data_IF_258180668919
#
_entry.id   IF_258180668919
#
_cell.length_a   1.000
_cell.length_b   1.000
_cell.length_c   1.000
_cell.angle_alpha   90.00
_cell.angle_beta   90.00
_cell.angle_gamma   90.00
#
_symmetry.space_group_name_H-M   'P 1'
#
loop_
_entity.id
_entity.type
_entity.pdbx_description
1 polymer ?
#
# COMPACT_ATOMS: atom_id res chain seq x y z
N UNK A 1 52.65 -14.65 46.66
CA UNK A 1 52.69 -14.65 45.12
C UNK A 1 51.74 -14.18 44.17
N UNK A 2 51.39 -12.70 43.53
CA UNK A 2 51.05 -12.01 42.89
C UNK A 2 49.18 -11.96 42.86
N UNK A 3 48.08 -11.65 43.50
CA UNK A 3 47.75 -10.20 43.15
C UNK A 3 46.81 -10.63 41.81
N UNK A 4 45.59 -10.26 41.69
CA UNK A 4 44.73 -9.71 40.96
C UNK A 4 43.44 -9.21 41.47
N UNK A 5 44.15 -7.58 41.60
CA UNK A 5 42.36 -6.63 41.83
C UNK A 5 41.83 -6.62 40.31
N UNK A 6 40.17 -6.50 40.63
CA UNK A 6 39.52 -6.47 39.73
C UNK A 6 38.25 -5.60 40.78
N UNK A 7 38.33 -4.22 40.90
CA UNK A 7 38.07 -3.26 40.86
C UNK A 7 36.49 -3.09 40.98
N UNK A 8 35.50 -2.98 41.99
CA UNK A 8 34.71 -2.05 42.15
C UNK A 8 33.57 -1.27 40.67
N UNK A 9 32.74 -1.47 40.22
CA UNK A 9 31.88 -0.35 39.51
C UNK A 9 30.25 -0.73 39.72
N UNK A 10 30.23 -0.04 40.89
CA UNK A 10 28.87 0.01 41.46
C UNK A 10 27.88 0.59 39.80
N UNK A 11 26.80 0.49 39.38
CA UNK A 11 25.62 0.69 38.69
C UNK A 11 24.52 0.69 39.59
N UNK A 12 23.82 1.98 40.46
CA UNK A 12 22.86 1.85 41.00
C UNK A 12 21.53 1.67 39.62
N UNK A 13 20.93 0.92 39.54
CA UNK A 13 19.39 0.80 39.20
C UNK A 13 18.31 1.92 39.83
N UNK A 14 18.65 3.17 39.16
CA UNK A 14 17.76 4.28 39.24
C UNK A 14 16.49 3.98 38.29
N UNK A 15 15.24 2.91 38.78
CA UNK A 15 14.32 2.60 38.73
C UNK A 15 13.09 4.24 38.62
N UNK A 16 13.07 4.97 37.53
CA UNK A 16 12.30 5.68 36.70
C UNK A 16 11.16 5.22 36.67
N UNK A 17 10.38 5.31 37.72
CA UNK A 17 8.85 5.09 38.00
C UNK A 17 8.20 6.10 36.77
N UNK A 18 8.61 6.39 35.59
CA UNK A 18 7.73 7.15 34.55
C UNK A 18 5.95 7.03 34.82
N UNK A 19 5.50 7.56 35.81
CA UNK A 19 4.11 7.39 35.78
C UNK A 19 3.80 8.21 34.64
N UNK A 20 3.55 7.64 33.47
CA UNK A 20 3.11 7.64 32.10
C UNK A 20 1.74 8.26 32.44
N UNK A 21 0.84 8.86 32.49
CA UNK A 21 -0.26 9.43 31.89
C UNK A 21 -0.42 9.07 30.78
N UNK A 22 -1.48 8.05 30.17
CA UNK A 22 -1.68 7.91 29.23
C UNK A 22 -2.86 8.46 28.88
N UNK A 23 -2.57 9.55 28.10
CA UNK A 23 -3.79 10.37 27.32
C UNK A 23 -3.60 9.54 25.78
N UNK A 24 -4.95 9.18 25.95
CA UNK A 24 -5.68 8.33 24.70
C UNK A 24 -5.16 8.95 23.80
N UNK A 25 -4.36 8.68 22.77
CA UNK A 25 -4.75 9.03 21.97
C UNK A 25 -5.79 10.06 21.27
N UNK A 26 -6.62 11.03 20.64
CA UNK A 26 -7.47 11.28 19.98
C UNK A 26 -7.83 11.24 18.40
N UNK A 27 -8.34 10.30 18.37
CA UNK A 27 -8.30 9.76 16.71
C UNK A 27 -9.50 10.88 16.16
N UNK A 28 -9.06 11.62 15.20
CA UNK A 28 -9.97 12.20 14.36
C UNK A 28 -10.72 11.29 13.10
N UNK A 29 -11.84 11.25 13.50
CA UNK A 29 -12.64 10.06 12.58
C UNK A 29 -13.08 10.91 11.38
N UNK A 30 -12.83 10.61 10.19
CA UNK A 30 -13.08 10.94 8.78
C UNK A 30 -14.16 10.52 7.95
N UNK A 31 -15.28 10.92 7.09
CA UNK A 31 -16.22 10.08 7.08
C UNK A 31 -16.11 9.48 5.75
N UNK A 32 -16.29 8.20 6.19
CA UNK A 32 -16.24 7.28 4.74
C UNK A 32 -16.59 7.63 3.67
N UNK A 33 -18.11 8.42 3.65
CA UNK A 33 -18.70 8.82 2.36
C UNK A 33 -18.51 9.71 1.72
N UNK A 34 -17.42 10.32 1.64
CA UNK A 34 -17.50 12.13 1.46
C UNK A 34 -16.60 11.88 0.74
N UNK A 35 -16.18 11.25 -0.04
CA UNK A 35 -15.14 11.03 -1.84
C UNK A 35 -16.33 10.26 -2.64
N UNK A 36 -17.22 9.60 -2.47
CA UNK A 36 -18.33 8.48 -2.95
C UNK A 36 -18.45 9.13 -4.27
N UNK A 37 -18.57 10.49 -4.35
CA UNK A 37 -18.81 10.61 -5.77
C UNK A 37 -17.42 10.88 -6.75
N UNK A 38 -16.34 11.53 -6.07
CA UNK A 38 -14.88 11.14 -6.38
C UNK A 38 -14.71 9.84 -7.14
N UNK A 39 -14.86 8.72 -6.53
CA UNK A 39 -14.54 7.33 -6.30
C UNK A 39 -15.07 6.79 -7.47
N UNK A 40 -16.76 7.29 -7.43
CA UNK A 40 -17.55 6.42 -8.76
C UNK A 40 -17.18 7.37 -9.71
N UNK A 41 -16.89 8.75 -10.21
CA UNK A 41 -16.54 9.06 -11.08
C UNK A 41 -14.90 8.55 -11.94
N UNK A 42 -13.73 8.15 -10.73
CA UNK A 42 -13.08 7.89 -11.03
C UNK A 42 -12.60 6.58 -11.70
N UNK A 43 -13.54 5.56 -11.03
CA UNK A 43 -13.80 4.63 -11.08
C UNK A 43 -13.89 4.10 -12.52
N UNK A 44 -15.36 4.71 -13.34
CA UNK A 44 -16.02 5.22 -14.65
C UNK A 44 -14.65 5.38 -15.22
N UNK A 45 -13.78 6.27 -15.19
CA UNK A 45 -13.10 6.66 -16.52
C UNK A 45 -11.95 5.72 -15.96
N UNK A 46 -11.64 4.68 -15.06
CA UNK A 46 -10.39 3.70 -15.02
C UNK A 46 -10.86 2.39 -15.30
N UNK A 47 -12.07 2.39 -15.44
CA UNK A 47 -12.38 0.90 -14.99
C UNK A 47 -11.78 0.12 -14.27
N UNK A 48 -11.74 0.59 -13.11
CA UNK A 48 -11.58 -0.01 -11.85
C UNK A 48 -12.53 -0.28 -10.81
N UNK A 49 -13.25 -0.76 -10.42
CA UNK A 49 -13.93 -1.78 -9.37
C UNK A 49 -14.03 -0.59 -8.03
N UNK A 50 -14.92 0.53 -7.63
CA UNK A 50 -14.93 1.63 -7.14
C UNK A 50 -14.59 0.71 -5.27
N UNK A 51 -14.90 -0.08 -5.14
CA UNK A 51 -15.00 -1.30 -3.79
C UNK A 51 -13.47 -1.14 -3.12
N UNK A 52 -12.54 -1.58 -4.54
CA UNK A 52 -11.15 -1.36 -4.34
C UNK A 52 -10.87 -0.16 -4.28
N UNK A 53 -11.12 1.09 -4.97
CA UNK A 53 -10.35 2.31 -4.25
C UNK A 53 -10.99 2.76 -3.24
N UNK A 54 -11.91 2.79 -2.73
CA UNK A 54 -12.51 2.83 -1.30
C UNK A 54 -11.80 2.06 -0.45
N UNK A 55 -11.45 0.49 -0.63
CA UNK A 55 -10.79 -0.20 0.54
C UNK A 55 -9.49 0.30 0.51
N UNK A 56 -9.07 0.75 -0.60
CA UNK A 56 -7.04 1.37 -0.63
C UNK A 56 -7.36 2.93 0.17
N UNK A 57 -8.62 3.46 -0.04
CA UNK A 57 -8.69 4.72 0.94
C UNK A 57 -8.12 4.55 2.20
N UNK A 58 -9.32 3.54 2.60
CA UNK A 58 -9.62 3.53 4.10
C UNK A 58 -8.35 2.86 4.62
N UNK A 59 -7.25 1.64 3.90
CA UNK A 59 -5.99 1.12 4.46
C UNK A 59 -5.42 2.63 4.79
N UNK A 60 -5.13 3.27 3.48
CA UNK A 60 -3.59 3.83 3.46
C UNK A 60 -3.42 5.15 4.12
N UNK A 61 -4.99 5.68 4.01
CA UNK A 61 -5.35 7.35 4.85
C UNK A 61 -6.58 7.11 6.09
N UNK A 62 -7.21 5.76 6.36
CA UNK A 62 -8.50 5.83 7.32
C UNK A 62 -9.42 7.56 6.33
N UNK A 63 -9.29 7.74 5.27
CA UNK A 63 -10.08 9.03 4.31
C UNK A 63 -9.94 10.03 4.80
N UNK A 64 -8.11 10.10 5.70
CA UNK A 64 -7.34 11.37 5.80
C UNK A 64 -6.56 12.18 4.76
N UNK A 65 -7.47 13.31 4.33
CA UNK A 65 -7.05 13.83 3.21
C UNK A 65 -5.50 14.48 3.19
N UNK A 66 -5.31 14.92 4.87
CA UNK A 66 -4.47 15.58 4.84
C UNK A 66 -2.98 14.59 5.30
N UNK A 67 -3.49 13.12 5.71
CA UNK A 67 -2.30 12.21 5.33
C UNK A 67 -0.84 12.17 4.52
N UNK A 68 0.13 12.33 5.24
CA UNK A 68 1.36 12.19 5.41
C UNK A 68 2.44 11.23 6.04
N UNK A 69 2.92 9.95 5.07
CA UNK A 69 3.73 9.01 5.17
C UNK A 69 5.49 9.65 6.20
N UNK A 70 6.20 8.59 6.90
CA UNK A 70 7.44 9.28 7.09
C UNK A 70 8.17 9.24 5.57
N UNK A 71 7.49 8.37 4.69
CA UNK A 71 8.27 7.85 2.95
C UNK A 71 7.70 8.92 2.16
N UNK A 72 7.28 10.08 2.69
CA UNK A 72 6.59 11.41 1.89
C UNK A 72 5.20 10.53 1.03
N UNK A 73 4.69 9.60 1.02
CA UNK A 73 3.21 9.15 0.50
C UNK A 73 2.12 10.07 1.17
N UNK A 74 1.57 10.85 0.17
CA UNK A 74 0.54 12.13 0.61
C UNK A 74 -0.88 11.34 0.13
N UNK A 75 -2.11 12.15 0.90
CA UNK A 75 -3.39 12.23 0.98
C UNK A 75 -3.81 10.67 0.88
N UNK A 76 -5.03 10.59 0.68
CA UNK A 76 -6.00 10.09 0.89
C UNK A 76 -5.48 8.39 0.39
N UNK A 77 -5.07 8.50 -0.98
CA UNK A 77 -4.23 7.00 -1.14
C UNK A 77 -2.68 6.92 -1.38
N UNK A 78 -2.54 7.70 -0.39
CA UNK A 78 -0.95 7.85 0.07
C UNK A 78 -0.27 7.32 -1.46
N UNK A 79 -0.11 8.52 -2.13
CA UNK A 79 0.74 8.61 -3.55
C UNK A 79 2.38 9.00 -2.97
N UNK A 80 3.45 8.62 -4.12
CA UNK A 80 4.52 9.50 -3.78
C UNK A 80 4.73 10.05 -5.27
N UNK A 81 4.78 10.82 -5.19
CA UNK A 81 4.84 12.00 -6.45
C UNK A 81 5.57 11.29 -7.22
N UNK A 82 7.26 11.12 -7.10
CA UNK A 82 8.32 10.40 -7.65
C UNK A 82 8.49 9.19 -8.03
N UNK A 83 7.08 8.73 -7.73
CA UNK A 83 6.78 7.00 -8.28
C UNK A 83 5.33 6.65 -8.70
N UNK A 84 4.22 6.27 -8.04
CA UNK A 84 3.19 5.85 -8.15
C UNK A 84 2.65 7.35 -8.96
N UNK A 85 2.63 8.76 -8.56
CA UNK A 85 2.46 9.94 -9.15
C UNK A 85 2.78 9.91 -10.55
N UNK A 86 4.25 9.64 -11.25
CA UNK A 86 4.88 9.51 -12.00
C UNK A 86 4.54 8.71 -13.15
N UNK A 87 4.24 7.14 -12.80
CA UNK A 87 3.57 6.13 -13.01
C UNK A 87 1.83 6.31 -13.31
N UNK A 88 0.71 6.85 -12.36
CA UNK A 88 -0.21 7.68 -13.08
C UNK A 88 -0.31 8.58 -14.03
N UNK A 89 0.64 9.65 -14.20
CA UNK A 89 1.01 10.84 -14.87
C UNK A 89 1.34 10.07 -16.36
N UNK A 90 2.29 9.08 -16.45
CA UNK A 90 2.35 8.31 -17.51
C UNK A 90 1.16 7.37 -18.54
N UNK A 91 0.82 6.95 -17.45
CA UNK A 91 -0.89 5.98 -17.66
C UNK A 91 -2.26 7.49 -18.56
N UNK A 92 -2.10 8.42 -17.73
CA UNK A 92 -2.63 9.87 -18.29
C UNK A 92 -1.94 10.22 -19.71
N UNK A 93 -0.60 9.72 -19.86
CA UNK A 93 -0.44 10.47 -20.92
C UNK A 93 0.41 11.68 -20.86
N UNK A 94 0.22 12.31 -19.65
CA UNK A 94 1.21 13.47 -19.05
C UNK A 94 2.54 13.32 -19.14
N UNK A 95 3.76 13.97 -19.14
CA UNK A 95 4.99 13.96 -19.07
C UNK A 95 5.27 14.47 -17.24
N UNK A 96 6.43 14.14 -17.01
CA UNK A 96 6.71 14.14 -15.92
C UNK A 96 6.26 13.92 -14.91
N UNK A 97 6.03 14.12 -13.56
CA UNK A 97 5.71 13.33 -11.90
C UNK A 97 4.41 15.12 -11.69
N UNK A 98 3.28 14.39 -11.12
CA UNK A 98 2.96 15.21 -10.03
C UNK A 98 3.29 16.15 -8.78
N UNK A 99 3.33 17.11 -8.58
CA UNK A 99 4.19 17.62 -7.12
C UNK A 99 3.21 17.40 -5.75
N UNK A 100 3.87 17.57 -4.75
CA UNK A 100 3.11 17.13 -3.49
C UNK A 100 2.27 17.57 -3.10
N UNK A 101 2.01 19.33 -3.83
CA UNK A 101 0.05 19.98 -3.74
C UNK A 101 -0.51 19.50 -4.01
N UNK A 102 -0.54 19.20 -5.68
CA UNK A 102 -1.43 17.97 -6.17
C UNK A 102 -1.87 17.03 -5.74
N UNK A 103 -0.50 16.09 -4.82
CA UNK A 103 -1.50 14.83 -3.73
C UNK A 103 -2.23 15.30 -3.07
N UNK A 104 -2.07 16.50 -2.72
CA UNK A 104 -3.01 17.23 -1.21
C UNK A 104 -4.44 17.50 -1.53
N UNK A 105 -4.94 17.64 -3.00
CA UNK A 105 -6.08 17.64 -3.40
C UNK A 105 -6.64 16.08 -3.65
N UNK A 106 -7.73 16.37 -2.30
CA UNK A 106 -8.73 14.67 -2.54
C UNK A 106 -8.75 14.39 -4.00
N UNK A 107 -9.35 15.22 -4.72
CA UNK A 107 -9.76 14.66 -5.76
C UNK A 107 -8.44 14.42 -7.04
N UNK A 108 -7.60 15.10 -7.11
CA UNK A 108 -6.26 15.07 -7.45
C UNK A 108 -5.75 13.70 -7.02
N UNK A 109 -6.00 13.38 -6.06
CA UNK A 109 -5.20 12.43 -5.53
C UNK A 109 -5.99 11.01 -5.50
N UNK A 110 -7.45 10.92 -5.54
CA UNK A 110 -8.13 9.65 -5.98
C UNK A 110 -8.11 9.80 -7.67
N UNK A 111 -7.88 10.44 -8.28
CA UNK A 111 -7.89 10.24 -9.78
C UNK A 111 -6.35 9.54 -10.34
N UNK A 112 -5.59 10.38 -9.56
CA UNK A 112 -4.32 9.47 -9.80
C UNK A 112 -3.98 8.61 -9.27
N UNK A 113 -4.49 8.15 -8.11
CA UNK A 113 -4.55 6.75 -7.43
C UNK A 113 -5.35 5.58 -8.12
N UNK A 114 -6.36 6.00 -8.88
CA UNK A 114 -7.25 5.63 -9.33
C UNK A 114 -6.63 5.09 -11.19
N UNK A 115 -5.96 6.29 -11.12
CA UNK A 115 -5.28 5.71 -12.95
C UNK A 115 -3.77 4.80 -12.32
N UNK A 116 -3.29 5.31 -11.02
CA UNK A 116 -2.51 4.16 -10.94
C UNK A 116 -2.75 2.48 -10.57
N UNK A 117 -3.64 2.58 -9.87
CA UNK A 117 -4.83 1.33 -9.72
C UNK A 117 -4.90 0.36 -11.22
N UNK A 118 -5.25 0.95 -12.47
CA UNK A 118 -5.53 1.14 -13.72
C UNK A 118 -4.09 0.72 -14.70
N UNK A 119 -3.16 1.42 -14.22
CA UNK A 119 -2.30 1.09 -14.87
C UNK A 119 -1.41 -0.31 -14.54
N UNK A 120 -1.70 -0.37 -13.00
CA UNK A 120 -1.21 -1.89 -12.50
C UNK A 120 -2.04 -2.93 -13.30
N UNK A 121 -3.15 -2.73 -13.37
CA UNK A 121 -4.24 -3.74 -14.12
C UNK A 121 -3.98 -3.84 -15.45
N UNK A 122 -3.76 -3.04 -16.31
CA UNK A 122 -4.08 -2.77 -17.48
C UNK A 122 -2.28 -2.56 -18.02
N UNK A 123 -1.56 -2.49 -17.61
CA UNK A 123 -0.37 -2.33 -18.26
C UNK A 123 0.63 -3.56 -17.76
N UNK A 124 0.56 -3.73 -16.15
CA UNK A 124 1.85 -4.33 -15.63
C UNK A 124 1.07 -5.77 -15.89
N UNK A 125 0.06 -5.84 -15.39
CA UNK A 125 -0.21 -7.13 -15.05
C UNK A 125 -1.73 -7.81 -15.30
N UNK A 126 -2.35 -7.19 -16.49
CA UNK A 126 -3.01 -7.47 -17.95
C UNK A 126 -2.84 -8.82 -17.96
N UNK A 127 -1.67 -9.58 -18.25
CA UNK A 127 -1.37 -10.85 -18.60
C UNK A 127 -1.96 -11.85 -17.68
N UNK A 128 -2.67 -11.12 -16.06
CA UNK A 128 -3.45 -12.63 -14.87
C UNK A 128 -4.22 -12.52 -15.43
N UNK A 129 -5.28 -13.46 -16.33
CA UNK A 129 -6.36 -14.24 -16.69
C UNK A 129 -7.20 -14.13 -15.30
N UNK A 130 -7.04 -14.57 -14.30
CA UNK A 130 -8.38 -14.55 -13.08
C UNK A 130 -8.45 -12.84 -13.06
N UNK A 131 -9.74 -12.32 -12.94
CA UNK A 131 -9.82 -11.41 -12.17
C UNK A 131 -9.49 -11.19 -11.01
N UNK A 132 -9.88 -12.04 -9.63
CA UNK A 132 -9.50 -12.58 -8.20
C UNK A 132 -8.17 -11.95 -8.02
N UNK A 133 -7.57 -12.84 -8.34
CA UNK A 133 -6.10 -13.32 -8.73
C UNK A 133 -4.80 -12.17 -8.97
N UNK A 134 -5.64 -11.28 -10.43
CA UNK A 134 -5.44 -9.52 -10.76
C UNK A 134 -5.34 -9.08 -9.67
N UNK A 135 -6.82 -8.45 -8.84
CA UNK A 135 -6.87 -7.73 -8.11
C UNK A 135 -5.75 -7.86 -6.87
N UNK A 136 -5.31 -9.42 -6.27
CA UNK A 136 -4.73 -9.21 -5.36
C UNK A 136 -3.31 -9.15 -5.51
N UNK A 137 -2.92 -9.61 -7.49
CA UNK A 137 -1.81 -8.80 -7.32
C UNK A 137 -1.55 -7.54 -7.37
N UNK A 138 -2.40 -6.85 -8.02
CA UNK A 138 -2.86 -5.55 -7.89
C UNK A 138 -2.83 -5.12 -6.24
N UNK A 139 -2.97 -5.47 -4.89
CA UNK A 139 -3.18 -4.93 -3.74
C UNK A 139 -1.47 -4.81 -3.58
N UNK A 140 -0.59 -6.47 -4.07
CA UNK A 140 0.45 -6.43 -3.37
C UNK A 140 1.41 -5.75 -4.36
N UNK A 141 1.08 -5.18 -5.53
CA UNK A 141 2.26 -4.14 -6.83
C UNK A 141 1.95 -2.72 -5.83
N UNK A 142 0.86 -2.98 -5.75
CA UNK A 142 0.76 -1.28 -4.65
C UNK A 142 1.18 -0.95 -3.89
N UNK A 143 1.67 -2.18 -2.95
CA UNK A 143 2.10 -1.85 -1.67
C UNK A 143 3.58 -1.70 -2.08
N UNK A 144 4.04 -2.60 -2.46
CA UNK A 144 5.31 -2.96 -3.47
C UNK A 144 6.37 -3.08 -4.41
N UNK A 145 5.23 -2.94 -4.96
CA UNK A 145 5.67 -2.61 -6.66
C UNK A 145 5.36 -3.79 -7.47
N UNK A 146 4.99 -4.13 -8.99
CA UNK A 146 4.51 -5.31 -9.47
C UNK A 146 5.64 -6.12 -9.56
N UNK A 147 6.88 -5.93 -10.13
CA UNK A 147 8.49 -6.15 -10.35
C UNK A 147 8.62 -6.76 -8.88
N UNK A 148 8.39 -6.41 -7.53
CA UNK A 148 8.42 -7.21 -6.65
C UNK A 148 8.20 -8.29 -6.73
N UNK A 149 6.69 -8.49 -6.78
CA UNK A 149 5.48 -9.25 -6.46
C UNK A 149 6.15 -10.66 -7.50
N UNK A 150 6.21 -9.94 -8.75
CA UNK A 150 6.51 -11.08 -10.08
C UNK A 150 7.79 -11.82 -9.79
N UNK A 151 9.04 -10.84 -9.25
CA UNK A 151 10.24 -11.71 -8.65
C UNK A 151 10.31 -12.92 -7.61
N UNK A 152 8.97 -12.86 -7.06
CA UNK A 152 8.47 -14.36 -6.33
C UNK A 152 8.27 -15.60 -6.90
N UNK A 153 7.80 -15.46 -8.05
CA UNK A 153 7.81 -16.47 -8.71
C UNK A 153 8.39 -16.83 -10.09
N UNK A 154 9.20 -16.02 -10.49
CA UNK A 154 10.71 -16.35 -11.10
C UNK A 154 10.85 -14.55 -11.68
N UNK A 155 12.59 -14.07 -11.98
CA UNK A 155 13.17 -13.26 -12.76
C UNK A 155 12.65 -12.94 -14.17
N UNK A 156 12.20 -13.63 -14.87
CA UNK A 156 11.44 -13.77 -16.27
C UNK A 156 10.17 -13.31 -15.94
N UNK A 157 9.28 -12.34 -16.75
CA UNK A 157 8.52 -11.70 -16.45
C UNK A 157 7.14 -12.53 -17.09
N UNK A 158 7.02 -13.44 -18.05
CA UNK A 158 6.49 -14.33 -19.08
C UNK A 158 6.41 -15.86 -18.24
N UNK A 159 7.62 -16.23 -17.93
CA UNK A 159 7.42 -17.29 -16.86
C UNK A 159 6.90 -17.06 -15.08
N UNK A 160 6.99 -15.94 -14.60
CA UNK A 160 6.53 -15.21 -13.74
C UNK A 160 4.50 -15.37 -13.73
N UNK A 161 4.25 -14.91 -14.97
CA UNK A 161 2.83 -14.60 -15.59
C UNK A 161 2.29 -16.00 -15.83
N UNK A 162 3.03 -16.71 -16.27
CA UNK A 162 2.94 -18.57 -16.90
C UNK A 162 2.36 -19.51 -15.30
N UNK A 163 3.35 -18.91 -14.58
CA UNK A 163 3.12 -19.11 -12.83
C UNK A 163 1.72 -19.13 -12.31
N UNK A 164 1.86 -17.81 -12.39
CA UNK A 164 0.60 -16.98 -11.66
C UNK A 164 -0.45 -17.85 -12.40
N UNK A 165 -0.71 -17.64 -13.64
CA UNK A 165 -1.89 -18.44 -13.92
C UNK A 165 -2.42 -19.99 -13.99
N UNK A 166 -1.67 -20.49 -13.14
CA UNK A 166 -1.72 -21.54 -12.92
C UNK A 166 -2.28 -22.29 -11.86
N UNK A 167 -2.31 -21.16 -10.73
CA UNK A 167 -3.04 -21.04 -9.74
C UNK A 167 -4.31 -20.35 -9.74
N UNK A 168 -5.04 -21.10 -8.49
CA UNK A 168 -6.28 -20.25 -7.70
C UNK A 168 -5.96 -19.18 -7.35
N UNK A 169 -6.58 -18.68 -6.90
CA UNK A 169 -7.02 -17.14 -6.38
C UNK A 169 -6.21 -17.59 -4.71
N UNK A 170 -6.92 -18.07 -4.06
CA UNK A 170 -6.46 -18.74 -2.51
C UNK A 170 -4.99 -19.26 -3.03
N UNK A 171 -4.32 -20.26 -3.76
CA UNK A 171 -3.23 -20.24 -3.96
C UNK A 171 -1.98 -19.45 -4.26
N UNK A 172 -2.13 -18.56 -4.91
CA UNK A 172 -1.63 -17.58 -5.52
C UNK A 172 -1.68 -16.02 -4.06
N UNK A 173 -2.67 -16.47 -3.06
CA UNK A 173 -2.50 -15.54 -1.90
C UNK A 173 -1.93 -16.41 -0.80
N UNK A 174 -1.73 -17.12 -1.04
CA UNK A 174 -0.94 -18.41 0.27
C UNK A 174 0.38 -18.03 -0.58
N UNK A 175 0.48 -18.19 -1.59
CA UNK A 175 1.91 -18.12 -2.26
C UNK A 175 2.50 -16.52 -1.90
N UNK A 176 1.96 -15.41 -1.87
CA UNK A 176 2.24 -14.03 -1.49
C UNK A 176 2.35 -13.81 0.13
N UNK A 177 1.81 -14.41 0.74
CA UNK A 177 1.76 -14.72 2.10
C UNK A 177 3.49 -15.79 2.67
N UNK A 178 3.72 -16.56 1.80
CA UNK A 178 4.69 -17.52 2.21
C UNK A 178 6.33 -17.03 1.82
N UNK A 179 6.49 -16.33 0.64
CA UNK A 179 7.08 -16.52 0.25
C UNK A 179 7.91 -14.77 -0.70
N UNK A 180 6.73 -13.77 -0.39
CA UNK A 180 7.13 -12.46 -0.16
C UNK A 180 8.43 -11.76 0.25
N UNK A 181 9.28 -11.45 -0.09
CA UNK A 181 10.55 -11.12 1.03
C UNK A 181 9.96 -9.94 1.90
N UNK A 182 9.08 -9.00 1.58
CA UNK A 182 8.59 -7.80 2.41
C UNK A 182 6.92 -8.05 2.94
N UNK A 183 7.56 -8.63 4.31
CA UNK A 183 6.03 -8.52 4.77
C UNK A 183 4.79 -7.51 4.89
N UNK A 184 5.03 -6.54 4.20
CA UNK A 184 4.27 -5.06 3.99
C UNK A 184 3.42 -5.69 3.26
N UNK A 185 3.80 -6.73 2.25
CA UNK A 185 3.10 -6.86 1.07
C UNK A 185 1.63 -7.70 1.27
N UNK A 186 2.12 -9.02 2.05
CA UNK A 186 1.10 -9.87 2.63
C UNK A 186 -0.01 -9.42 3.50
N UNK A 187 0.52 -8.40 4.35
CA UNK A 187 -0.06 -7.72 5.42
C UNK A 187 -0.90 -7.08 5.07
N UNK A 188 -0.48 -6.08 3.89
CA UNK A 188 -1.28 -5.08 3.12
C UNK A 188 -2.82 -5.52 2.48
N UNK A 189 -2.48 -6.84 1.39
CA UNK A 189 -3.14 -7.74 0.96
C UNK A 189 -4.57 -7.51 2.10
N UNK A 190 -4.31 -8.78 3.23
CA UNK A 190 -5.65 -8.75 4.34
C UNK A 190 -5.81 -7.41 5.00
N UNK A 191 -5.51 -6.40 4.68
CA UNK A 191 -6.15 -5.22 5.14
C UNK A 191 -6.98 -4.89 4.26
N UNK A 192 -6.74 -4.73 2.92
CA UNK A 192 -7.32 -4.58 1.90
C UNK A 192 -8.25 -5.00 1.77
N UNK A 193 -8.47 -6.46 1.25
CA UNK A 193 -9.36 -7.19 1.52
C UNK A 193 -10.28 -7.78 2.80
N UNK A 194 -10.02 -7.58 3.70
CA UNK A 194 -11.06 -7.32 5.28
C UNK A 194 -11.74 -5.73 4.54
N UNK A 195 -11.31 -4.89 4.19
CA UNK A 195 -12.12 -3.73 3.94
C UNK A 195 -13.12 -3.81 2.65
N UNK A 196 -12.74 -4.21 1.54
CA UNK A 196 -13.22 -4.86 0.30
C UNK A 196 -14.42 -5.48 0.62
N UNK A 197 -14.09 -6.94 1.65
CA UNK A 197 -15.39 -7.74 1.68
C UNK A 197 -16.10 -7.39 2.64
N UNK A 198 -16.28 -6.00 3.26
CA UNK A 198 -17.36 -5.11 4.13
C UNK A 198 -18.45 -4.20 3.18
N UNK A 199 -17.62 -3.90 1.81
CA UNK A 199 -18.30 -3.05 1.36
C UNK A 199 -19.41 -3.23 0.05
#
# INVERSE_FOLDING_TARGET
MKNTEIAWVGITLMVLILAGCSSKPHYKKYDAHAYDSVINEAAGDYKVDPRLITAIIEVESGFNPDAVSPSNAIGLMQLKASTSGCDAYRYKGKRGCPDDSDLRDPQTNIDLGTAYISALQHQQLNWINDPVTRRYATEAAYANGAGALLRTFSSDRTTAISMINQLSPDAFNWHVRQYHPAAQAPRYMMKVEKAYSRL
#
